data_IF_610678606587
#
_entry.id   IF_610678606587
#
_cell.length_a   1.000
_cell.length_b   1.000
_cell.length_c   1.000
_cell.angle_alpha   90.00
_cell.angle_beta   90.00
_cell.angle_gamma   90.00
#
_symmetry.space_group_name_H-M   'P 1'
#
loop_
_entity.id
_entity.type
_entity.pdbx_description
1 polymer ?
#
# COMPACT_ATOMS: atom_id res chain seq x y z
N UNK A 1 -27.59 22.36 12.62
CA UNK A 1 -27.64 21.32 12.72
C UNK A 1 -28.41 20.12 12.46
N UNK A 2 -28.74 19.54 10.80
CA UNK A 2 -29.05 18.95 10.90
C UNK A 2 -28.67 17.17 11.50
N UNK A 3 -29.28 17.06 11.61
CA UNK A 3 -29.30 15.30 11.77
C UNK A 3 -30.44 14.71 12.82
N UNK A 4 -31.00 13.27 11.89
CA UNK A 4 -31.87 12.32 12.86
C UNK A 4 -31.61 12.28 14.05
N UNK A 5 -32.10 12.19 15.28
CA UNK A 5 -32.59 12.11 16.37
C UNK A 5 -32.42 10.55 16.26
N UNK A 6 -31.13 9.62 17.36
CA UNK A 6 -31.14 8.40 17.10
C UNK A 6 -30.39 7.52 15.79
N UNK A 7 -29.89 8.51 15.09
CA UNK A 7 -28.66 8.06 13.75
C UNK A 7 -27.18 8.02 14.31
N UNK A 8 -26.17 7.90 13.39
CA UNK A 8 -25.09 7.29 13.96
C UNK A 8 -24.69 8.89 13.80
N UNK A 9 -23.55 9.23 15.06
CA UNK A 9 -23.24 10.71 15.00
C UNK A 9 -21.83 10.73 14.57
N UNK A 10 -22.12 12.23 13.52
CA UNK A 10 -20.50 12.28 13.10
C UNK A 10 -19.15 12.57 13.67
N UNK A 11 -18.07 12.25 13.71
CA UNK A 11 -16.99 12.71 13.90
C UNK A 11 -16.78 13.80 13.12
N UNK A 12 -17.00 14.95 14.16
CA UNK A 12 -16.46 16.41 13.21
C UNK A 12 -15.46 17.01 13.90
N UNK A 13 -14.24 16.66 14.73
CA UNK A 13 -13.08 16.88 15.11
C UNK A 13 -12.22 16.59 13.99
N UNK A 14 -11.47 17.84 13.46
CA UNK A 14 -10.46 17.44 12.50
C UNK A 14 -9.00 16.90 12.81
N UNK A 15 -8.48 15.75 12.31
CA UNK A 15 -6.76 15.75 12.61
C UNK A 15 -5.94 16.80 12.31
N UNK A 16 -4.90 16.68 13.63
CA UNK A 16 -3.68 17.44 13.87
C UNK A 16 -2.70 17.22 12.50
N UNK A 17 -3.01 17.70 11.59
CA UNK A 17 -1.86 17.69 10.40
C UNK A 17 -0.25 17.53 10.50
N UNK A 18 -0.02 18.22 11.81
CA UNK A 18 1.42 17.86 12.14
C UNK A 18 2.31 16.17 12.32
N UNK A 19 0.98 15.31 12.62
CA UNK A 19 1.20 14.09 12.11
C UNK A 19 0.18 13.53 11.03
N UNK A 20 0.88 12.63 10.56
CA UNK A 20 0.17 12.17 9.15
C UNK A 20 -1.26 11.13 9.85
N UNK A 21 -2.29 11.48 8.77
CA UNK A 21 -3.06 10.52 8.63
C UNK A 21 -3.15 9.31 8.34
N UNK A 22 -3.41 7.94 8.98
CA UNK A 22 -2.70 6.59 8.74
C UNK A 22 -3.93 5.75 7.97
N UNK A 23 -4.04 5.02 7.14
CA UNK A 23 -4.78 4.74 6.60
C UNK A 23 -4.62 3.15 6.19
N UNK A 24 -4.66 2.19 6.90
CA UNK A 24 -4.82 0.83 7.28
C UNK A 24 -5.45 0.37 6.17
N UNK A 25 -5.15 -1.28 5.33
CA UNK A 25 -6.19 -1.79 4.42
C UNK A 25 -5.79 -3.02 4.58
N UNK A 26 -6.48 -3.84 5.29
CA UNK A 26 -6.05 -5.35 5.47
C UNK A 26 -7.22 -6.46 5.08
N UNK A 27 -6.43 -7.51 4.13
CA UNK A 27 -7.15 -8.54 3.74
C UNK A 27 -7.26 -9.44 3.87
N UNK A 28 -7.18 -9.58 5.08
CA UNK A 28 -6.97 -11.23 6.06
C UNK A 28 -6.31 -12.08 5.62
N UNK A 29 -5.14 -11.65 5.28
CA UNK A 29 -4.58 -13.29 3.81
C UNK A 29 -4.20 -14.36 4.79
N UNK A 30 -4.19 -15.90 4.65
CA UNK A 30 -4.06 -16.51 4.84
C UNK A 30 -2.62 -17.41 4.22
N UNK A 31 -1.53 -17.55 5.21
CA UNK A 31 -0.35 -17.51 4.11
C UNK A 31 0.26 -19.23 4.92
N UNK A 32 0.01 -20.37 4.06
CA UNK A 32 0.52 -21.60 4.48
C UNK A 32 2.10 -21.64 4.35
N UNK A 33 2.96 -21.81 4.81
CA UNK A 33 4.03 -22.26 4.55
C UNK A 33 4.49 -23.75 5.18
N UNK A 34 4.72 -24.96 4.08
CA UNK A 34 5.68 -25.92 5.02
C UNK A 34 6.99 -26.15 4.77
N UNK A 35 7.22 -26.38 6.29
CA UNK A 35 8.38 -26.06 6.67
C UNK A 35 9.79 -26.90 6.27
N UNK A 36 9.67 -27.95 5.73
CA UNK A 36 11.04 -29.09 4.82
C UNK A 36 11.16 -28.37 3.55
N UNK A 37 10.26 -27.76 3.16
CA UNK A 37 10.64 -27.54 1.31
C UNK A 37 10.07 -25.94 0.89
N UNK A 38 10.07 -25.47 2.13
CA UNK A 38 9.32 -23.88 2.22
C UNK A 38 9.03 -23.23 0.92
N UNK A 39 7.93 -23.89 0.12
CA UNK A 39 6.90 -23.76 -0.79
C UNK A 39 5.45 -23.28 0.32
N UNK A 40 4.83 -22.04 0.13
CA UNK A 40 3.79 -21.85 0.28
C UNK A 40 2.54 -21.14 -0.42
N UNK A 41 1.23 -21.41 0.18
CA UNK A 41 0.07 -21.54 -0.12
C UNK A 41 -0.29 -19.93 0.20
N UNK A 42 -0.99 -19.24 -0.57
CA UNK A 42 -1.93 -18.19 -0.09
C UNK A 42 -3.25 -17.81 -0.41
N UNK A 43 -4.02 -17.22 0.21
CA UNK A 43 -5.33 -16.96 -0.24
C UNK A 43 -5.80 -15.26 0.35
N UNK A 44 -6.56 -14.71 -0.12
CA UNK A 44 -7.27 -13.67 0.78
C UNK A 44 -8.41 -14.28 1.39
N UNK A 45 -8.73 -14.00 2.35
CA UNK A 45 -10.48 -14.20 3.47
C UNK A 45 -11.33 -13.03 3.14
N UNK A 46 -10.96 -11.77 2.35
CA UNK A 46 -11.86 -10.60 1.98
C UNK A 46 -11.52 -10.24 0.71
N UNK A 47 -12.75 -9.69 -0.07
CA UNK A 47 -13.07 -9.40 -1.25
C UNK A 47 -12.76 -8.00 -0.99
N UNK A 48 -13.23 -7.18 0.17
CA UNK A 48 -12.66 -5.90 0.42
C UNK A 48 -11.89 -5.72 1.48
N UNK A 49 -10.96 -4.90 1.63
CA UNK A 49 -9.99 -4.64 2.93
C UNK A 49 -10.46 -4.46 4.04
N UNK A 50 -10.44 -4.76 5.24
CA UNK A 50 -10.81 -3.98 6.29
C UNK A 50 -10.12 -2.35 6.66
N UNK A 51 -10.69 -1.91 6.60
CA UNK A 51 -9.88 -0.39 6.33
C UNK A 51 -10.10 0.07 8.01
N UNK A 52 -9.13 1.14 8.62
CA UNK A 52 -8.49 1.45 9.44
C UNK A 52 -8.35 2.96 9.25
N UNK A 53 -8.77 3.60 9.85
CA UNK A 53 -7.66 5.42 9.59
C UNK A 53 -7.41 5.79 11.47
N UNK A 54 -6.53 5.83 11.14
CA UNK A 54 -5.82 6.08 12.76
C UNK A 54 -5.24 8.03 12.50
N UNK A 55 -5.37 8.84 13.38
CA UNK A 55 -4.54 10.28 13.76
C UNK A 55 -4.76 10.78 14.94
N UNK A 56 -3.96 11.45 14.87
CA UNK A 56 -4.25 12.60 16.03
C UNK A 56 -4.72 13.95 16.14
N UNK A 57 -5.57 13.91 17.34
CA UNK A 57 -6.53 14.98 17.03
C UNK A 57 -5.59 16.29 18.29
N UNK A 58 -5.47 17.26 18.21
CA UNK A 58 -5.20 18.35 19.05
C UNK A 58 -5.78 19.55 18.93
N UNK A 59 -6.75 19.37 20.13
CA UNK A 59 -7.98 20.55 20.46
C UNK A 59 -7.54 21.68 21.61
N UNK A 60 -7.93 22.52 21.28
CA UNK A 60 -8.06 23.80 22.42
C UNK A 60 -9.52 24.37 22.94
N UNK A 61 -10.30 23.91 23.67
CA UNK A 61 -11.42 24.71 23.74
C UNK A 61 -12.21 24.08 23.77
N UNK A 62 -13.35 24.59 22.84
CA UNK A 62 -14.50 23.60 21.82
C UNK A 62 -14.26 22.34 21.20
N UNK A 63 -13.60 21.94 20.43
CA UNK A 63 -13.40 20.65 19.85
C UNK A 63 -12.94 19.73 20.99
N UNK A 64 -12.63 20.36 22.12
CA UNK A 64 -11.56 19.20 23.01
C UNK A 64 -12.79 18.70 23.96
N UNK A 65 -13.68 19.70 24.22
CA UNK A 65 -14.78 19.21 25.30
C UNK A 65 -15.84 19.04 24.23
N UNK A 66 -15.99 19.06 22.95
CA UNK A 66 -16.83 18.10 21.66
C UNK A 66 -16.50 16.67 21.38
N UNK A 67 -15.18 16.39 21.32
CA UNK A 67 -14.63 15.55 21.21
C UNK A 67 -14.71 14.43 22.57
N UNK A 68 -14.43 14.99 23.82
CA UNK A 68 -14.78 14.38 24.92
C UNK A 68 -16.63 14.03 25.36
N UNK A 69 -17.41 14.74 24.70
CA UNK A 69 -18.12 13.93 24.86
C UNK A 69 -19.13 13.08 23.93
N UNK A 70 -18.29 13.65 22.75
CA UNK A 70 -18.37 12.58 21.41
C UNK A 70 -18.37 10.96 22.10
N UNK A 71 -16.66 10.91 22.87
CA UNK A 71 -16.11 9.81 22.98
C UNK A 71 -16.98 9.01 24.33
N UNK A 72 -17.54 9.82 24.74
CA UNK A 72 -18.26 9.62 26.04
C UNK A 72 -19.83 8.63 25.64
N UNK A 73 -20.40 9.83 25.02
CA UNK A 73 -21.76 8.74 24.25
C UNK A 73 -21.78 8.09 23.27
N UNK A 74 -21.16 8.11 22.31
CA UNK A 74 -21.16 7.54 20.66
C UNK A 74 -19.65 6.85 20.48
N UNK A 75 -18.82 6.22 21.26
CA UNK A 75 -17.77 5.33 21.22
C UNK A 75 -18.40 3.72 20.86
N UNK A 76 -19.51 3.86 21.89
CA UNK A 76 -20.26 2.40 21.58
C UNK A 76 -20.89 1.95 20.88
N UNK A 77 -21.22 3.38 19.64
CA UNK A 77 -22.28 3.08 18.68
C UNK A 77 -21.30 3.38 17.25
N UNK A 78 -22.76 2.96 16.34
CA UNK A 78 -21.59 3.53 15.01
C UNK A 78 -21.79 4.52 14.99
N UNK A 79 -21.09 5.62 13.73
CA UNK A 79 -20.47 6.28 14.28
C UNK A 79 -20.15 6.90 12.78
N UNK A 80 -20.03 8.23 12.14
CA UNK A 80 -19.69 8.60 11.06
C UNK A 80 -18.74 9.66 10.57
N UNK A 81 -17.10 8.96 10.16
CA UNK A 81 -15.88 9.22 10.23
C UNK A 81 -15.90 9.84 8.59
N UNK A 82 -15.35 11.14 8.51
CA UNK A 82 -15.07 12.15 7.61
C UNK A 82 -13.61 11.35 6.75
N UNK A 83 -13.86 10.79 6.08
CA UNK A 83 -12.62 10.40 5.31
C UNK A 83 -12.03 11.89 4.98
N UNK A 84 -11.27 11.98 5.80
CA UNK A 84 -10.04 13.50 6.42
C UNK A 84 -9.16 13.65 4.85
N UNK A 85 -8.62 13.01 4.34
CA UNK A 85 -7.20 13.06 3.03
C UNK A 85 -8.42 13.54 2.58
N UNK A 86 -10.01 12.95 1.99
CA UNK A 86 -10.78 13.35 0.58
C UNK A 86 -11.23 14.55 0.70
N UNK A 87 -10.47 15.78 1.23
CA UNK A 87 -11.24 17.19 1.20
C UNK A 87 -11.46 17.40 0.00
N UNK A 88 -12.49 18.21 -0.02
CA UNK A 88 -12.30 19.12 -1.32
C UNK A 88 -13.58 20.47 -0.98
N UNK A 89 -13.27 22.20 -1.79
CA UNK A 89 -13.96 23.02 -1.39
C UNK A 89 -14.56 23.35 -2.23
N UNK A 90 -15.97 23.50 -1.91
CA UNK A 90 -17.19 23.83 -3.09
C UNK A 90 -17.45 24.80 -3.46
N UNK A 91 -18.52 25.42 -3.99
CA UNK A 91 -18.70 27.01 -4.17
C UNK A 91 -19.92 27.38 -3.76
N UNK A 92 -20.87 28.04 -3.35
CA UNK A 92 -21.56 28.76 -3.03
C UNK A 92 -22.89 27.57 -3.46
N UNK A 93 -23.49 27.35 -2.43
CA UNK A 93 -24.92 26.00 -2.31
C UNK A 93 -25.72 26.44 -1.76
N UNK A 94 -26.79 26.84 -2.35
CA UNK A 94 -28.08 27.51 -1.61
C UNK A 94 -28.82 26.68 -1.09
N UNK A 95 -30.07 26.58 -0.30
CA UNK A 95 -31.07 25.59 0.45
C UNK A 95 -31.52 24.61 -0.48
N UNK A 96 -32.04 23.56 -0.61
CA UNK A 96 -32.92 22.86 -1.47
C UNK A 96 -32.40 22.16 -2.48
N UNK A 97 -30.76 22.45 -2.76
CA UNK A 97 -30.18 21.58 -3.78
C UNK A 97 -29.94 19.91 -3.96
N UNK A 98 -30.42 19.70 -5.35
CA UNK A 98 -30.86 17.84 -5.08
C UNK A 98 -29.35 17.49 -5.69
N UNK A 99 -28.50 18.57 -6.19
CA UNK A 99 -27.15 18.14 -6.54
C UNK A 99 -25.92 18.86 -6.51
N UNK A 100 -25.08 18.74 -5.97
CA UNK A 100 -23.54 19.25 -5.74
C UNK A 100 -22.60 18.91 -7.12
N UNK A 101 -22.52 20.42 -7.59
CA UNK A 101 -21.36 19.79 -8.43
C UNK A 101 -19.84 19.94 -7.67
N UNK A 102 -18.85 18.50 -7.88
CA UNK A 102 -17.46 18.52 -7.33
C UNK A 102 -16.70 17.77 -8.00
N UNK A 103 -16.15 17.49 -7.56
CA UNK A 103 -14.85 16.42 -7.93
C UNK A 103 -15.26 14.96 -7.40
N UNK A 104 -14.99 13.53 -8.39
CA UNK A 104 -15.56 12.36 -8.14
C UNK A 104 -14.05 11.45 -8.05
N UNK A 105 -13.68 11.90 -9.42
CA UNK A 105 -12.77 10.95 -9.65
C UNK A 105 -11.16 10.71 -8.36
N UNK A 106 -11.03 9.78 -7.86
CA UNK A 106 -10.25 9.53 -6.96
C UNK A 106 -10.48 10.43 -5.66
N UNK A 107 -12.00 10.39 -5.23
CA UNK A 107 -13.06 10.50 -4.20
C UNK A 107 -13.53 8.74 -3.52
N UNK A 108 -13.51 9.18 -2.27
CA UNK A 108 -14.30 7.74 -1.64
C UNK A 108 -15.55 8.03 -1.25
N UNK A 109 -16.34 8.68 -2.61
CA UNK A 109 -17.48 8.74 -2.84
C UNK A 109 -17.89 7.50 -3.35
N UNK A 110 -19.51 6.60 -3.22
CA UNK A 110 -19.91 5.33 -3.35
C UNK A 110 -21.71 6.17 -3.43
N UNK A 111 -22.16 5.56 -4.65
CA UNK A 111 -23.62 5.50 -4.91
C UNK A 111 -24.25 4.92 -3.23
N UNK A 112 -25.45 4.95 -3.09
CA UNK A 112 -26.24 4.93 -1.68
C UNK A 112 -25.10 5.33 -0.31
N UNK A 113 -24.26 6.13 -0.69
CA UNK A 113 -23.22 6.43 0.43
C UNK A 113 -23.18 8.10 1.00
N UNK A 114 -22.65 8.68 2.14
CA UNK A 114 -23.15 9.54 3.07
C UNK A 114 -21.74 11.12 2.50
N UNK A 115 -21.73 11.64 2.84
CA UNK A 115 -21.35 12.95 2.47
C UNK A 115 -21.29 14.28 3.35
N UNK A 116 -20.40 15.12 3.99
CA UNK A 116 -20.28 15.97 5.27
C UNK A 116 -19.85 17.17 4.36
N UNK A 117 -20.77 18.41 4.64
CA UNK A 117 -20.54 19.59 4.32
C UNK A 117 -20.23 20.27 5.75
N UNK A 118 -18.94 20.65 5.76
CA UNK A 118 -18.70 21.03 6.90
C UNK A 118 -17.63 22.71 7.32
N UNK A 119 -18.21 22.85 7.74
CA UNK A 119 -18.16 24.54 8.29
C UNK A 119 -17.35 24.89 9.42
N UNK A 120 -17.44 23.85 10.19
CA UNK A 120 -17.21 23.66 12.30
C UNK A 120 -17.74 22.59 12.60
N UNK A 121 -17.07 22.14 14.29
CA UNK A 121 -17.54 21.37 14.63
C UNK A 121 -18.89 21.23 15.02
N UNK A 122 -19.25 22.43 15.30
CA UNK A 122 -21.12 22.77 15.92
C UNK A 122 -21.51 22.73 14.30
N UNK A 123 -21.01 23.09 13.23
CA UNK A 123 -21.95 23.74 11.58
C UNK A 123 -21.19 22.82 10.83
N UNK A 124 -22.50 21.85 10.68
CA UNK A 124 -22.20 20.72 9.59
C UNK A 124 -23.92 20.06 9.22
N UNK A 125 -23.72 19.32 8.21
CA UNK A 125 -24.83 18.90 7.47
C UNK A 125 -24.31 17.72 6.97
N UNK A 126 -25.08 16.48 6.77
CA UNK A 126 -24.94 15.03 6.73
C UNK A 126 -25.54 14.72 5.60
N UNK A 127 -25.06 14.63 4.28
CA UNK A 127 -26.01 14.20 2.85
C UNK A 127 -26.00 13.50 2.61
N UNK A 128 -27.11 12.49 2.28
CA UNK A 128 -27.32 11.28 1.84
C UNK A 128 -26.93 11.25 0.17
N UNK A 129 -26.27 10.52 -0.60
CA UNK A 129 -26.00 10.72 -1.97
C UNK A 129 -26.80 9.08 -2.54
N UNK A 130 -27.80 9.45 -3.43
CA UNK A 130 -28.31 8.67 -4.91
C UNK A 130 -27.43 8.18 -5.22
N UNK A 131 -26.49 8.77 -6.41
CA UNK A 131 -25.81 8.54 -6.98
C UNK A 131 -24.45 9.54 -7.40
N UNK A 132 -23.47 8.55 -7.86
CA UNK A 132 -22.18 9.24 -7.58
C UNK A 132 -21.97 9.79 -9.54
N UNK A 133 -22.30 10.57 -9.99
CA UNK A 133 -22.09 10.95 -11.61
C UNK A 133 -20.67 11.96 -11.42
N UNK A 134 -20.13 11.42 -12.94
CA UNK A 134 -18.82 12.36 -13.40
C UNK A 134 -18.94 13.92 -12.82
N UNK A 135 -18.36 14.13 -11.90
CA UNK A 135 -18.06 15.96 -11.30
C UNK A 135 -19.50 16.35 -10.88
N UNK A 136 -20.04 15.63 -10.52
CA UNK A 136 -21.69 15.86 -9.78
C UNK A 136 -21.71 14.81 -8.61
N UNK A 137 -22.56 15.44 -7.52
CA UNK A 137 -22.80 14.35 -6.84
C UNK A 137 -24.52 14.39 -6.89
N UNK A 138 -25.44 13.49 -6.91
CA UNK A 138 -26.81 13.63 -6.88
C UNK A 138 -27.46 13.38 -5.78
N UNK A 139 -28.31 13.76 -4.66
CA UNK A 139 -28.73 13.85 -3.49
C UNK A 139 -29.87 12.69 -3.21
N UNK A 140 -29.64 12.13 -2.54
CA UNK A 140 -31.28 11.50 -2.37
C UNK A 140 -32.19 12.67 -1.55
N UNK A 141 -31.64 13.30 -0.54
CA UNK A 141 -32.38 14.37 0.02
C UNK A 141 -31.75 16.16 -0.46
N UNK A 142 -32.32 16.46 -0.17
CA UNK A 142 -31.87 18.30 -1.04
C UNK A 142 -31.32 18.91 0.35
N UNK A 143 -30.61 19.69 0.16
CA UNK A 143 -29.70 20.23 1.08
C UNK A 143 -30.67 21.07 2.25
N UNK A 144 -30.33 20.89 3.66
CA UNK A 144 -31.39 21.91 4.38
C UNK A 144 -30.81 23.23 4.75
N UNK A 145 -29.63 23.54 4.42
CA UNK A 145 -28.81 24.94 4.87
C UNK A 145 -28.58 25.55 3.35
N UNK A 146 -28.15 26.69 3.42
CA UNK A 146 -27.69 27.38 2.71
C UNK A 146 -25.83 27.22 2.98
N UNK A 147 -24.39 27.06 2.05
CA UNK A 147 -23.47 27.00 2.77
C UNK A 147 -22.56 28.08 1.49
N UNK A 148 -21.73 28.91 2.23
CA UNK A 148 -20.63 29.70 1.41
C UNK A 148 -19.77 29.20 0.65
N UNK A 149 -19.13 29.82 -0.30
CA UNK A 149 -17.95 29.26 -1.01
C UNK A 149 -17.06 29.24 -0.10
N UNK A 150 -16.23 27.96 -0.69
CA UNK A 150 -15.28 27.18 0.51
C UNK A 150 -15.46 26.68 1.58
N UNK A 151 -16.49 26.35 1.34
CA UNK A 151 -17.67 24.99 2.43
C UNK A 151 -16.97 23.74 1.88
N UNK A 152 -16.05 23.02 2.91
CA UNK A 152 -15.35 22.13 2.86
C UNK A 152 -16.29 20.31 2.94
N UNK A 153 -16.33 19.98 1.48
CA UNK A 153 -17.22 18.81 1.35
C UNK A 153 -16.52 17.34 0.94
N UNK A 154 -16.97 16.15 2.31
CA UNK A 154 -16.26 15.12 3.04
C UNK A 154 -16.77 13.80 2.14
N UNK A 155 -15.99 12.71 1.89
CA UNK A 155 -17.01 11.67 1.77
C UNK A 155 -17.35 11.11 3.12
N UNK A 156 -18.29 10.30 4.00
CA UNK A 156 -18.45 9.81 4.97
C UNK A 156 -18.42 8.38 4.87
N UNK A 157 -17.69 8.13 5.87
CA UNK A 157 -17.85 6.25 5.85
C UNK A 157 -18.26 6.29 7.31
N UNK A 158 -19.46 4.31 7.33
CA UNK A 158 -19.62 4.23 8.74
C UNK A 158 -18.78 3.61 9.28
N UNK A 159 -18.75 3.70 10.59
CA UNK A 159 -17.27 3.09 11.57
C UNK A 159 -17.94 3.33 13.14
N UNK A 160 -16.49 2.97 13.75
CA UNK A 160 -16.67 2.92 15.21
C UNK A 160 -15.02 2.97 15.32
N UNK A 161 -15.06 3.94 16.53
CA UNK A 161 -13.86 4.27 17.24
C UNK A 161 -13.11 2.99 18.05
N UNK A 162 -12.70 2.75 17.96
CA UNK A 162 -11.46 1.26 18.93
C UNK A 162 -11.55 1.59 20.09
N UNK A 163 -11.36 0.47 20.82
CA UNK A 163 -11.20 0.41 22.25
C UNK A 163 -10.04 1.10 22.93
N UNK A 164 -9.89 1.34 23.83
CA UNK A 164 -8.66 1.77 24.58
C UNK A 164 -7.55 2.68 23.85
N UNK A 165 -8.16 4.09 23.92
CA UNK A 165 -7.85 5.22 23.33
C UNK A 165 -6.64 5.64 24.38
N UNK A 166 -5.78 6.81 23.91
CA UNK A 166 -5.27 6.95 24.90
C UNK A 166 -5.17 8.40 24.63
N UNK A 167 -5.05 9.05 25.42
CA UNK A 167 -5.03 11.07 25.87
C UNK A 167 -3.94 11.16 26.86
N UNK A 168 -3.37 12.00 26.10
CA UNK A 168 -2.68 12.95 26.88
C UNK A 168 -2.94 14.39 27.24
N UNK A 169 -3.31 14.90 28.32
CA UNK A 169 -3.96 15.98 28.51
C UNK A 169 -2.37 17.11 29.24
N UNK A 170 -2.41 17.79 28.63
CA UNK A 170 -0.92 19.05 28.65
C UNK A 170 -1.53 20.14 29.72
N UNK A 171 -2.71 20.42 29.82
CA UNK A 171 -3.62 21.46 30.28
C UNK A 171 -5.30 21.63 30.65
N UNK A 172 -5.71 22.32 30.93
CA UNK A 172 -7.30 21.88 31.44
C UNK A 172 -8.13 21.78 30.45
N UNK A 173 -8.06 22.71 29.38
CA UNK A 173 -8.89 22.93 28.00
C UNK A 173 -7.55 22.26 26.54
N UNK A 174 -6.56 21.68 26.52
CA UNK A 174 -5.38 21.34 25.96
C UNK A 174 -5.26 19.95 26.01
N UNK A 175 -5.19 19.41 25.00
CA UNK A 175 -4.75 18.01 24.84
C UNK A 175 -4.53 17.42 23.83
N UNK A 176 -4.00 15.73 23.63
CA UNK A 176 -3.50 15.17 22.56
C UNK A 176 -4.21 13.79 22.32
N UNK A 177 -5.36 13.00 21.66
CA UNK A 177 -5.73 12.25 21.18
C UNK A 177 -5.72 11.37 20.24
N UNK A 178 -5.13 10.46 20.69
CA UNK A 178 -4.97 9.22 19.40
C UNK A 178 -6.16 8.16 19.08
N UNK A 179 -6.85 8.92 17.94
CA UNK A 179 -7.98 7.95 17.45
C UNK A 179 -7.82 7.05 16.40
N UNK A 180 -8.53 5.91 16.35
CA UNK A 180 -8.62 4.96 15.45
C UNK A 180 -9.90 4.51 15.48
N UNK A 181 -10.52 4.39 14.08
CA UNK A 181 -11.84 4.49 13.32
C UNK A 181 -11.70 2.98 12.69
N UNK A 182 -12.03 2.50 12.83
CA UNK A 182 -12.54 1.07 12.21
C UNK A 182 -13.53 1.10 11.37
N UNK A 183 -13.03 1.02 9.97
CA UNK A 183 -14.80 1.00 9.22
C UNK A 183 -15.41 -0.20 9.21
N UNK A 184 -16.82 -0.05 9.18
CA UNK A 184 -17.72 -1.25 9.06
C UNK A 184 -18.54 -1.48 7.89
N UNK A 185 -18.48 -0.89 6.59
CA UNK A 185 -18.88 -1.20 5.33
C UNK A 185 -17.89 -1.84 4.65
N UNK A 186 -18.41 -2.56 3.02
CA UNK A 186 -17.22 -2.57 2.25
C UNK A 186 -16.77 -1.14 1.66
N UNK A 187 -15.35 -1.20 1.74
CA UNK A 187 -14.50 -0.36 1.33
C UNK A 187 -14.19 -0.88 -0.33
N UNK A 188 -15.12 -0.80 -1.19
CA UNK A 188 -14.52 -1.23 -2.91
C UNK A 188 -13.74 -0.14 -3.23
N UNK A 189 -12.97 -0.23 -3.71
CA UNK A 189 -11.89 0.53 -4.70
C UNK A 189 -11.53 -0.12 -6.19
N UNK A 190 -11.29 0.28 -7.51
CA UNK A 190 -10.91 -0.20 -8.47
C UNK A 190 -9.26 -1.20 -8.48
N UNK A 191 -9.40 -1.96 -8.13
CA UNK A 191 -8.03 -2.80 -7.78
C UNK A 191 -7.59 -2.57 -10.16
N UNK A 192 -6.19 -2.41 -9.42
CA UNK A 192 -5.05 -2.15 -10.33
C UNK A 192 -4.18 -3.67 -10.80
N UNK A 193 -4.55 -4.25 -11.29
CA UNK A 193 -3.48 -5.50 -11.29
C UNK A 193 -1.87 -5.37 -12.25
N UNK A 194 -0.89 -5.83 -11.47
CA UNK A 194 0.30 -5.61 -12.32
C UNK A 194 0.39 -5.79 -13.72
N UNK A 195 0.64 -5.07 -14.59
CA UNK A 195 0.35 -5.72 -16.28
C UNK A 195 1.57 -6.63 -16.87
N UNK A 196 2.87 -6.60 -16.19
CA UNK A 196 3.60 -7.43 -16.66
C UNK A 196 3.66 -8.28 -16.29
N UNK A 197 3.72 -9.49 -16.52
CA UNK A 197 3.38 -10.96 -16.27
C UNK A 197 5.24 -11.86 -16.13
N UNK A 198 6.03 -12.47 -16.06
CA UNK A 198 6.97 -13.23 -15.52
C UNK A 198 6.65 -14.82 -14.87
N UNK A 199 6.92 -15.51 -16.17
CA UNK A 199 6.50 -17.00 -15.44
C UNK A 199 5.32 -17.61 -14.45
N UNK A 200 4.08 -16.72 -14.95
CA UNK A 200 2.66 -16.99 -14.90
C UNK A 200 2.68 -16.06 -13.31
N UNK A 201 3.40 -15.28 -12.96
CA UNK A 201 3.19 -14.45 -12.16
C UNK A 201 3.58 -12.73 -12.42
N UNK A 202 2.94 -11.90 -11.41
CA UNK A 202 2.80 -10.38 -11.99
C UNK A 202 4.15 -10.21 -11.79
N UNK A 203 4.73 -8.89 -12.64
CA UNK A 203 5.85 -8.30 -11.65
C UNK A 203 5.66 -7.00 -11.18
N UNK A 204 6.21 -6.49 -10.36
CA UNK A 204 6.36 -5.26 -9.65
C UNK A 204 7.02 -4.43 -10.29
N UNK A 205 6.45 -3.71 -11.57
CA UNK A 205 6.63 -2.30 -11.77
C UNK A 205 6.50 -0.95 -11.28
N UNK A 206 6.50 -0.95 -10.25
CA UNK A 206 6.18 0.37 -9.51
C UNK A 206 7.63 0.41 -8.61
N UNK A 207 8.66 0.79 -8.97
CA UNK A 207 10.01 1.49 -8.93
C UNK A 207 9.72 2.26 -7.37
N UNK A 208 10.78 2.02 -6.66
CA UNK A 208 10.55 2.35 -5.24
C UNK A 208 11.25 4.11 -5.20
N UNK A 209 11.34 4.85 -4.47
CA UNK A 209 11.98 6.16 -4.40
C UNK A 209 13.31 5.94 -3.57
N UNK A 210 14.64 6.48 -4.32
CA UNK A 210 15.52 6.14 -3.99
C UNK A 210 16.08 7.16 -2.75
N UNK A 211 14.97 7.88 -2.03
CA UNK A 211 15.35 8.68 -0.79
C UNK A 211 14.93 8.35 0.47
N UNK A 212 14.26 7.05 0.21
CA UNK A 212 13.76 6.06 1.21
C UNK A 212 14.81 5.23 2.12
N UNK A 213 14.91 5.02 3.47
CA UNK A 213 16.16 3.24 3.81
C UNK A 213 15.07 2.81 2.94
N UNK A 214 16.06 1.72 2.26
CA UNK A 214 15.41 0.39 2.07
C UNK A 214 16.42 -0.57 2.73
N UNK A 215 15.26 -1.00 3.81
CA UNK A 215 15.62 -2.29 4.98
C UNK A 215 15.78 -3.50 4.44
N UNK A 216 16.57 -4.43 4.50
CA UNK A 216 16.93 -5.98 3.44
C UNK A 216 16.80 -6.99 5.07
N UNK A 217 16.55 -7.78 5.60
CA UNK A 217 16.72 -9.11 5.78
C UNK A 217 16.82 -10.11 5.52
N UNK A 218 17.54 -11.07 5.68
CA UNK A 218 17.56 -12.49 5.31
C UNK A 218 17.08 -13.40 6.77
N UNK A 219 16.66 -14.30 6.25
CA UNK A 219 15.65 -15.40 6.71
C UNK A 219 16.11 -16.66 6.53
N UNK A 220 16.99 -17.67 7.23
CA UNK A 220 16.81 -18.98 6.49
C UNK A 220 16.16 -19.95 7.14
N UNK A 221 15.53 -21.21 6.89
CA UNK A 221 14.93 -21.82 7.55
C UNK A 221 15.37 -22.88 8.13
N UNK A 222 16.22 -22.65 9.37
CA UNK A 222 16.76 -23.42 9.92
C UNK A 222 16.00 -24.35 11.35
N UNK A 223 16.48 -25.49 11.53
CA UNK A 223 15.67 -26.39 12.81
C UNK A 223 16.83 -26.48 13.45
N UNK A 224 16.88 -26.38 14.85
CA UNK A 224 17.79 -26.81 15.99
C UNK A 224 16.73 -28.04 16.95
N UNK A 225 17.88 -28.86 16.67
CA UNK A 225 17.44 -30.00 17.75
C UNK A 225 18.91 -30.30 18.73
N UNK A 226 18.17 -29.29 20.27
CA UNK A 226 19.68 -29.67 21.28
C UNK A 226 18.88 -31.00 22.37
N UNK A 227 19.92 -32.13 22.59
CA UNK A 227 19.35 -32.77 23.71
C UNK A 227 19.78 -32.37 24.95
N UNK A 228 20.52 -31.84 25.34
CA UNK A 228 21.24 -30.89 26.23
C UNK A 228 22.14 -31.51 26.90
N UNK A 229 22.92 -32.85 26.31
CA UNK A 229 23.72 -33.92 26.55
C UNK A 229 24.66 -33.37 25.94
N UNK A 230 24.91 -33.19 24.26
CA UNK A 230 25.62 -32.74 23.45
C UNK A 230 25.43 -31.52 23.16
N UNK A 231 26.31 -30.61 21.50
CA UNK A 231 26.25 -29.90 21.13
C UNK A 231 24.82 -30.16 19.97
N UNK A 232 24.03 -29.02 19.52
CA UNK A 232 22.64 -28.93 19.01
C UNK A 232 23.11 -29.20 17.61
N UNK A 233 22.16 -29.99 17.30
CA UNK A 233 22.05 -30.25 15.82
C UNK A 233 21.40 -29.06 14.82
N UNK A 234 21.55 -28.52 14.03
CA UNK A 234 20.82 -27.95 12.94
C UNK A 234 20.55 -28.51 11.81
N UNK A 235 19.35 -28.12 11.49
CA UNK A 235 19.01 -28.59 10.07
C UNK A 235 18.41 -27.22 9.37
N UNK A 236 19.34 -27.22 8.19
CA UNK A 236 18.63 -26.48 6.83
C UNK A 236 17.62 -26.98 6.34
N UNK A 237 15.85 -26.57 6.66
CA UNK A 237 15.09 -27.71 6.01
C UNK A 237 14.97 -27.16 4.30
N UNK A 238 14.63 -25.90 4.02
CA UNK A 238 14.61 -24.97 3.13
C UNK A 238 15.61 -25.17 1.72
N UNK A 239 16.58 -25.11 2.46
CA UNK A 239 18.09 -25.08 1.99
C UNK A 239 18.32 -23.48 0.65
N UNK A 240 17.12 -22.72 1.00
CA UNK A 240 17.04 -21.36 0.58
C UNK A 240 16.66 -20.37 1.25
N UNK A 241 17.65 -19.31 1.12
CA UNK A 241 17.80 -17.97 1.57
C UNK A 241 16.26 -17.08 0.95
N UNK A 242 15.76 -16.83 2.05
CA UNK A 242 14.27 -15.78 1.66
C UNK A 242 14.82 -14.80 2.35
N UNK A 243 14.83 -14.02 1.34
CA UNK A 243 14.70 -12.42 1.85
C UNK A 243 13.78 -11.07 1.79
N UNK A 244 14.12 -10.53 3.19
CA UNK A 244 12.89 -9.46 3.34
C UNK A 244 13.44 -8.47 2.54
N UNK A 245 12.72 -7.63 1.82
CA UNK A 245 12.64 -6.17 1.52
C UNK A 245 12.13 -5.51 1.67
N UNK A 246 11.82 -4.25 2.28
CA UNK A 246 11.34 -2.95 2.67
C UNK A 246 11.56 -2.30 1.54
N UNK A 247 10.87 -1.39 0.89
CA UNK A 247 10.51 0.17 0.17
C UNK A 247 9.54 0.83 0.32
N UNK A 248 10.17 1.87 0.15
CA UNK A 248 8.84 2.92 0.22
C UNK A 248 8.95 4.11 -1.14
N UNK A 249 7.39 4.54 -0.92
CA UNK A 249 7.01 5.12 -2.13
C UNK A 249 6.70 6.65 -1.70
N UNK A 250 6.78 7.85 -2.19
CA UNK A 250 5.98 9.32 -2.06
C UNK A 250 5.27 9.30 -3.09
N UNK A 251 3.67 9.59 -2.88
CA UNK A 251 2.69 9.89 -3.90
C UNK A 251 2.05 11.60 -3.61
N UNK A 252 2.55 11.69 -4.55
CA UNK A 252 2.12 13.33 -4.86
C UNK A 252 1.05 13.40 -5.65
N UNK A 253 -0.32 13.96 -4.83
CA UNK A 253 -1.32 14.52 -5.66
C UNK A 253 -2.00 12.86 -5.91
N UNK A 254 -3.75 13.59 -6.41
CA UNK A 254 -4.94 12.55 -5.99
C UNK A 254 -4.61 11.42 -6.68
N UNK A 255 -4.31 11.56 -8.34
CA UNK A 255 -4.26 11.00 -9.29
C UNK A 255 -3.17 9.94 -9.05
N UNK A 256 -2.44 10.11 -8.64
CA UNK A 256 -1.23 9.15 -7.86
C UNK A 256 -1.10 8.09 -6.49
N UNK A 257 -1.98 8.92 -5.82
CA UNK A 257 -2.77 8.26 -4.25
C UNK A 257 -3.45 7.53 -4.80
N UNK A 258 -5.04 7.44 -5.84
CA UNK A 258 -5.68 6.97 -6.33
C UNK A 258 -4.97 5.67 -6.95
N UNK A 259 -3.90 5.73 -7.81
CA UNK A 259 -3.36 4.69 -8.63
C UNK A 259 -2.83 4.01 -7.13
N UNK A 260 -1.83 4.54 -6.84
CA UNK A 260 -1.08 3.52 -5.27
C UNK A 260 -2.05 2.72 -4.60
N UNK A 261 -3.51 3.33 -4.05
CA UNK A 261 -4.34 2.78 -4.03
C UNK A 261 -4.66 1.00 -4.45
N UNK A 262 -5.11 1.32 -5.94
CA UNK A 262 -5.87 1.05 -6.90
C UNK A 262 -4.49 -0.21 -7.17
N UNK A 263 -3.27 -0.57 -6.91
CA UNK A 263 -2.18 -1.22 -6.66
C UNK A 263 -2.10 -1.85 -5.56
N UNK A 264 -2.88 -1.46 -4.62
CA UNK A 264 -2.89 -2.14 -3.25
C UNK A 264 -3.83 -3.48 -3.13
N UNK A 265 -4.77 -2.74 -3.86
CA UNK A 265 -6.02 -3.15 -4.24
C UNK A 265 -6.02 -4.44 -4.99
N UNK A 266 -4.89 -4.42 -6.00
CA UNK A 266 -4.42 -5.88 -7.23
C UNK A 266 -3.80 -6.94 -6.24
N UNK A 267 -3.05 -6.24 -5.24
CA UNK A 267 -1.93 -7.27 -4.58
C UNK A 267 -2.86 -7.83 -3.22
N UNK A 268 -3.85 -7.32 -2.84
CA UNK A 268 -4.61 -7.99 -1.88
C UNK A 268 -3.99 -8.78 -0.68
N UNK A 269 -3.09 -7.63 -0.55
CA UNK A 269 -2.09 -8.14 1.04
C UNK A 269 -0.98 -9.35 0.57
N UNK A 270 -1.20 -10.30 1.08
CA UNK A 270 -0.02 -10.91 1.24
C UNK A 270 -0.51 -12.45 0.18
N UNK A 271 -1.88 -12.09 -0.63
CA UNK A 271 -2.66 -13.19 -1.22
C UNK A 271 -1.68 -13.67 -2.57
N UNK A 272 -1.03 -12.24 -3.30
CA UNK A 272 -1.23 -12.35 -4.68
C UNK A 272 0.68 -12.63 -4.75
N UNK A 273 1.43 -13.96 -4.89
CA UNK A 273 2.49 -13.92 -4.82
C UNK A 273 3.31 -13.09 -6.36
N UNK A 274 3.99 -12.11 -6.15
CA UNK A 274 4.55 -11.37 -7.42
C UNK A 274 6.09 -11.89 -7.48
N UNK A 275 6.92 -11.27 -8.20
CA UNK A 275 8.43 -11.17 -8.99
C UNK A 275 8.47 -9.75 -8.50
N UNK A 276 9.31 -9.37 -7.30
CA UNK A 276 9.74 -7.92 -6.72
C UNK A 276 11.57 -8.29 -7.32
N UNK A 277 11.64 -6.68 -8.07
CA UNK A 277 12.82 -6.64 -8.50
C UNK A 277 13.66 -6.12 -6.89
N UNK A 278 15.16 -6.70 -6.92
CA UNK A 278 15.73 -5.43 -5.97
C UNK A 278 16.16 -4.47 -6.31
N UNK A 279 15.61 -3.81 -7.33
CA UNK A 279 15.99 -2.27 -8.19
C UNK A 279 17.48 -1.79 -7.71
N UNK A 280 18.10 -2.54 -7.44
CA UNK A 280 19.67 -2.83 -7.30
C UNK A 280 20.27 -2.95 -8.78
N UNK A 281 21.48 -2.63 -8.88
CA UNK A 281 22.33 -2.74 -9.94
C UNK A 281 22.82 -4.28 -9.38
N UNK A 282 22.28 -5.32 -9.55
CA UNK A 282 22.90 -6.37 -8.93
C UNK A 282 23.74 -7.08 -9.71
N UNK A 283 23.81 -6.74 -11.26
CA UNK A 283 25.04 -7.34 -12.01
C UNK A 283 24.88 -6.15 -12.83
N UNK A 284 26.11 -5.99 -13.79
CA UNK A 284 26.45 -5.53 -14.95
C UNK A 284 27.08 -6.01 -15.81
N UNK A 285 26.61 -6.07 -17.06
CA UNK A 285 27.02 -6.37 -18.17
C UNK A 285 28.28 -5.75 -18.60
N UNK A 286 29.32 -6.80 -18.88
CA UNK A 286 30.55 -6.78 -19.11
C UNK A 286 30.70 -6.58 -21.04
N UNK A 287 30.47 -7.31 -21.88
CA UNK A 287 30.22 -7.75 -23.11
C UNK A 287 28.64 -7.26 -23.70
N UNK A 288 29.12 -7.24 -24.84
CA UNK A 288 27.70 -7.04 -25.92
C UNK A 288 26.69 -8.33 -25.99
N UNK A 289 25.86 -8.08 -26.02
CA UNK A 289 25.31 -9.42 -26.65
C UNK A 289 24.41 -9.12 -27.69
N UNK A 290 24.44 -10.13 -28.76
CA UNK A 290 23.34 -10.19 -29.67
C UNK A 290 22.43 -10.62 -29.87
N UNK A 291 21.50 -10.19 -30.50
CA UNK A 291 19.71 -10.68 -30.32
C UNK A 291 19.54 -12.33 -30.30
N UNK A 292 20.22 -13.24 -30.88
CA UNK A 292 19.89 -14.49 -30.61
C UNK A 292 21.13 -15.13 -30.03
N UNK A 293 21.88 -14.50 -29.07
CA UNK A 293 22.70 -15.11 -27.69
C UNK A 293 21.69 -15.09 -26.55
N UNK A 294 22.13 -17.07 -26.42
CA UNK A 294 21.67 -16.79 -24.67
C UNK A 294 22.70 -16.92 -23.79
N UNK A 295 23.81 -16.69 -23.84
CA UNK A 295 24.95 -16.06 -23.27
C UNK A 295 25.15 -14.60 -22.79
N UNK A 296 25.00 -14.51 -21.72
CA UNK A 296 25.14 -13.21 -21.36
C UNK A 296 26.50 -13.50 -20.57
N UNK A 297 27.39 -12.30 -20.62
CA UNK A 297 29.05 -12.08 -19.85
C UNK A 297 28.96 -10.81 -18.98
N UNK A 298 29.41 -10.76 -17.40
CA UNK A 298 28.81 -9.87 -16.34
C UNK A 298 30.02 -9.47 -15.76
N UNK A 299 30.43 -8.92 -15.21
CA UNK A 299 31.16 -8.62 -14.10
C UNK A 299 31.60 -9.58 -13.48
N UNK A 300 32.32 -9.90 -12.56
CA UNK A 300 32.66 -11.00 -11.70
C UNK A 300 31.86 -10.05 -10.11
N UNK A 301 30.87 -11.38 -10.17
CA UNK A 301 30.39 -11.12 -8.51
C UNK A 301 30.15 -12.13 -7.58
N UNK A 302 30.85 -13.21 -8.17
CA UNK A 302 31.20 -14.28 -7.23
C UNK A 302 29.67 -15.04 -7.08
N UNK A 303 28.91 -14.50 -8.37
CA UNK A 303 27.50 -15.33 -8.75
C UNK A 303 28.34 -16.92 -8.91
N UNK A 304 29.08 -17.36 -9.59
CA UNK A 304 29.76 -18.47 -10.31
C UNK A 304 29.69 -19.54 -9.43
N UNK A 305 30.16 -19.03 -7.98
CA UNK A 305 30.88 -19.32 -7.00
C UNK A 305 30.19 -20.17 -5.63
N UNK A 306 29.14 -18.20 -5.49
CA UNK A 306 28.50 -18.57 -4.25
C UNK A 306 26.82 -18.30 -4.85
N UNK A 307 26.48 -17.86 -5.56
CA UNK A 307 25.07 -17.88 -5.81
C UNK A 307 24.18 -18.88 -7.13
N UNK A 308 25.22 -19.46 -7.51
CA UNK A 308 24.87 -20.18 -8.71
C UNK A 308 23.47 -21.23 -8.63
N UNK A 309 22.19 -20.78 -9.53
CA UNK A 309 21.08 -20.96 -9.64
C UNK A 309 20.39 -20.94 -8.66
N UNK A 310 20.85 -20.47 -7.20
CA UNK A 310 19.83 -20.48 -6.23
C UNK A 310 18.50 -20.03 -6.27
N UNK A 311 17.41 -20.41 -5.61
CA UNK A 311 15.96 -20.00 -5.97
C UNK A 311 16.10 -18.31 -5.60
N UNK A 312 15.32 -17.34 -6.22
CA UNK A 312 15.46 -16.27 -6.23
C UNK A 312 16.75 -16.03 -6.22
N UNK A 313 17.65 -15.76 -7.18
CA UNK A 313 18.90 -15.32 -7.41
C UNK A 313 19.23 -15.92 -8.95
N UNK A 314 18.20 -16.75 -9.40
CA UNK A 314 18.29 -16.47 -11.32
C UNK A 314 17.43 -15.96 -12.08
N UNK A 315 16.25 -15.49 -11.63
CA UNK A 315 15.87 -14.52 -12.22
C UNK A 315 15.83 -13.33 -12.80
N UNK A 316 16.37 -12.34 -13.88
CA UNK A 316 16.65 -11.23 -13.67
C UNK A 316 15.71 -10.21 -14.25
N UNK A 317 15.50 -9.10 -13.94
CA UNK A 317 15.02 -8.14 -14.75
C UNK A 317 16.12 -7.10 -15.07
N UNK A 318 16.34 -7.35 -16.63
CA UNK A 318 17.10 -6.09 -17.63
C UNK A 318 16.39 -4.87 -17.98
N UNK A 319 16.71 -3.90 -17.21
CA UNK A 319 16.46 -2.74 -17.82
C UNK A 319 17.45 -1.51 -18.85
N UNK A 320 16.63 -1.27 -20.02
CA UNK A 320 17.39 -0.85 -20.70
C UNK A 320 17.33 0.62 -20.67
N UNK A 321 18.06 1.85 -21.40
CA UNK A 321 18.03 2.81 -20.86
C UNK A 321 16.55 3.81 -21.57
N UNK A 322 16.15 2.74 -22.72
CA UNK A 322 15.14 3.40 -23.60
C UNK A 322 13.63 2.93 -23.14
N UNK A 323 14.17 2.29 -21.46
CA UNK A 323 12.57 1.75 -21.14
C UNK A 323 12.30 0.72 -21.29
N UNK A 324 12.85 0.08 -22.19
CA UNK A 324 12.52 -1.98 -22.69
C UNK A 324 12.79 -2.43 -21.21
N UNK A 325 12.52 -3.34 -21.07
CA UNK A 325 12.36 -4.43 -19.90
C UNK A 325 12.43 -5.78 -20.13
N UNK A 326 13.30 -6.34 -20.29
CA UNK A 326 13.41 -8.07 -20.56
C UNK A 326 13.55 -8.80 -19.13
N UNK A 327 13.00 -9.57 -19.01
CA UNK A 327 12.90 -10.73 -18.29
C UNK A 327 13.30 -12.55 -18.51
N UNK A 328 14.46 -12.26 -17.53
CA UNK A 328 15.23 -13.62 -18.47
C UNK A 328 15.59 -14.61 -17.08
N UNK A 329 15.68 -15.85 -17.23
CA UNK A 329 16.39 -16.99 -16.26
C UNK A 329 17.29 -17.09 -16.21
N UNK A 330 18.28 -17.29 -15.72
CA UNK A 330 19.82 -18.12 -16.02
C UNK A 330 19.60 -19.37 -15.47
N UNK A 331 19.81 -20.26 -16.69
CA UNK A 331 20.00 -22.02 -16.25
C UNK A 331 21.22 -22.43 -16.01
N UNK A 332 22.28 -21.74 -16.21
CA UNK A 332 23.54 -22.25 -16.01
C UNK A 332 24.80 -20.93 -15.73
N UNK A 333 26.00 -20.98 -14.88
CA UNK A 333 26.55 -20.49 -15.07
C UNK A 333 28.03 -20.41 -15.10
N UNK A 334 28.83 -20.22 -15.89
CA UNK A 334 30.77 -20.74 -16.10
C UNK A 334 31.59 -19.23 -15.46
N UNK A 335 32.12 -19.30 -14.75
CA UNK A 335 33.40 -18.46 -14.00
C UNK A 335 34.36 -18.81 -15.06
N UNK A 336 35.16 -17.38 -15.44
CA UNK A 336 35.78 -17.00 -16.40
C UNK A 336 36.63 -16.02 -15.97
N UNK A 337 36.85 -16.04 -15.12
CA UNK A 337 38.35 -15.70 -14.27
C UNK A 337 37.84 -13.79 -13.58
N UNK A 338 38.28 -13.34 -14.92
CA UNK A 338 37.61 -11.54 -14.24
C UNK A 338 36.30 -11.49 -14.86
N UNK A 339 35.49 -12.24 -15.48
CA UNK A 339 34.10 -12.42 -15.89
C UNK A 339 33.42 -13.32 -15.46
N UNK A 340 31.78 -13.31 -15.43
CA UNK A 340 30.66 -14.23 -15.29
C UNK A 340 30.19 -14.67 -16.94
N UNK A 341 29.83 -15.95 -17.07
CA UNK A 341 29.26 -15.99 -18.00
C UNK A 341 28.17 -16.77 -17.40
N UNK A 342 26.77 -16.58 -17.85
CA UNK A 342 25.55 -16.38 -17.48
C UNK A 342 24.88 -16.88 -18.50
N UNK A 343 23.81 -18.64 -18.20
CA UNK A 343 23.51 -19.30 -19.99
C UNK A 343 21.63 -18.86 -19.40
N UNK A 344 21.15 -18.43 -19.91
CA UNK A 344 19.88 -17.07 -20.49
C UNK A 344 18.63 -18.30 -20.94
N UNK A 345 17.69 -18.62 -20.31
CA UNK A 345 16.37 -19.58 -20.86
C UNK A 345 16.04 -19.34 -22.57
N UNK A 346 16.33 -18.00 -22.64
CA UNK A 346 15.67 -17.46 -23.87
C UNK A 346 16.60 -16.43 -24.19
N UNK A 347 17.08 -16.26 -25.82
CA UNK A 347 17.67 -15.13 -26.44
C UNK A 347 17.16 -13.82 -25.87
N UNK A 348 17.73 -12.38 -25.67
CA UNK A 348 17.09 -11.20 -25.60
C UNK A 348 16.08 -11.31 -26.61
N UNK A 349 16.40 -11.36 -27.69
CA UNK A 349 15.23 -10.73 -28.97
C UNK A 349 15.97 -9.20 -29.66
N UNK A 350 16.61 -9.00 -28.85
CA UNK A 350 17.71 -7.82 -29.25
C UNK A 350 19.10 -7.33 -29.11
N UNK A 351 19.56 -6.95 -29.79
CA UNK A 351 21.24 -6.65 -29.51
C UNK A 351 21.45 -5.68 -28.16
N UNK A 352 22.21 -6.07 -27.29
CA UNK A 352 22.41 -4.81 -25.81
C UNK A 352 23.79 -4.71 -26.00
N UNK A 353 24.27 -3.49 -26.27
CA UNK A 353 25.76 -3.03 -25.76
C UNK A 353 25.84 -2.55 -23.97
N UNK A 354 26.78 -2.79 -23.62
CA UNK A 354 26.76 -2.70 -21.85
C UNK A 354 25.97 -1.11 -21.54
N UNK A 355 26.59 0.20 -22.51
CA UNK A 355 26.12 1.30 -22.27
C UNK A 355 24.71 1.64 -22.43
N UNK A 356 24.36 0.55 -23.11
CA UNK A 356 22.85 0.77 -23.13
C UNK A 356 21.86 0.18 -22.12
N UNK A 357 22.54 -0.73 -20.93
CA UNK A 357 21.77 -1.04 -19.66
C UNK A 357 21.75 -0.06 -18.74
N UNK A 358 20.48 0.11 -18.47
CA UNK A 358 20.19 1.48 -17.04
C UNK A 358 20.58 -0.08 -16.03
N UNK A 359 20.04 -0.81 -15.33
CA UNK A 359 20.33 -2.18 -14.47
C UNK A 359 20.18 -3.18 -15.08
N UNK A 360 20.88 -4.47 -14.03
CA UNK A 360 20.16 -5.48 -14.20
C UNK A 360 19.82 -6.17 -12.69
N UNK A 361 18.69 -6.11 -12.22
CA UNK A 361 18.23 -6.88 -11.20
C UNK A 361 17.61 -8.04 -10.90
N UNK A 362 18.20 -8.72 -9.56
CA UNK A 362 17.52 -9.79 -9.61
C UNK A 362 15.90 -9.90 -9.17
N UNK A 363 15.04 -10.82 -9.97
CA UNK A 363 13.46 -10.75 -9.06
C UNK A 363 13.79 -11.93 -8.27
N UNK A 364 12.55 -11.65 -7.36
CA UNK A 364 12.68 -12.48 -6.00
C UNK A 364 11.13 -12.67 -5.83
N UNK A 365 10.65 -13.95 -5.67
CA UNK A 365 8.94 -14.01 -5.95
C UNK A 365 8.87 -13.94 -4.12
N UNK A 366 7.83 -12.78 -4.36
CA UNK A 366 7.56 -12.80 -2.93
C UNK A 366 5.86 -12.37 -2.49
N UNK A 367 5.81 -12.30 -1.55
CA UNK A 367 4.11 -11.90 -0.86
C UNK A 367 4.54 -10.58 0.12
N UNK A 368 3.56 -9.42 -0.41
CA UNK A 368 3.61 -8.36 0.29
C UNK A 368 2.66 -8.42 1.54
N UNK A 369 2.39 -7.42 2.77
CA UNK A 369 2.30 -7.27 4.33
C UNK A 369 0.68 -7.23 3.62
N UNK A 370 0.10 -8.54 4.95
CA UNK A 370 -1.86 -8.32 5.37
C UNK A 370 -2.00 -6.91 5.52
N UNK A 371 -1.34 -6.01 6.09
CA UNK A 371 -1.79 -5.12 6.30
C UNK A 371 -0.83 -3.94 5.55
N UNK A 372 -1.63 -3.07 4.62
CA UNK A 372 -0.81 -2.36 3.74
C UNK A 372 -1.27 -0.66 4.48
N UNK A 373 -0.29 0.10 5.04
CA UNK A 373 -0.88 1.41 5.18
C UNK A 373 -0.10 2.87 4.35
N UNK A 374 -1.12 3.68 4.26
CA UNK A 374 -1.08 4.94 3.61
C UNK A 374 -1.00 6.05 4.65
N UNK A 375 0.05 6.88 4.61
CA UNK A 375 0.33 7.73 5.35
C UNK A 375 -0.33 9.41 4.56
N UNK A 376 -1.14 9.69 5.09
CA UNK A 376 -1.58 10.83 4.50
C UNK A 376 -0.67 12.25 5.42
N UNK A 377 0.08 13.12 4.80
CA UNK A 377 0.56 13.83 5.29
C UNK A 377 -0.12 14.91 4.63
N UNK A 378 -0.64 15.38 4.24
CA UNK A 378 -1.70 16.11 3.81
C UNK A 378 -2.96 15.64 3.03
N UNK A 379 -4.02 16.41 2.74
CA UNK A 379 -5.32 16.19 1.72
C UNK A 379 -4.43 15.34 0.52
N UNK A 380 -5.51 14.30 0.08
CA UNK A 380 -5.26 14.06 -1.48
C UNK A 380 -4.71 14.55 -2.62
N UNK A 381 -4.56 15.50 -2.48
CA UNK A 381 -4.40 16.49 -3.43
C UNK A 381 -2.67 16.88 -3.32
N UNK A 382 -1.99 17.07 -1.54
CA UNK A 382 -0.58 16.83 -1.60
C UNK A 382 -0.44 15.82 -1.38
N UNK A 383 0.94 15.78 -0.37
CA UNK A 383 1.40 14.32 -0.24
C UNK A 383 1.21 13.10 0.87
N UNK A 384 1.46 11.99 -0.02
CA UNK A 384 1.41 10.85 0.89
C UNK A 384 2.78 10.14 0.78
N UNK A 385 2.47 9.24 2.03
CA UNK A 385 3.43 8.06 1.88
C UNK A 385 2.99 6.69 1.86
N UNK A 386 3.91 5.68 0.82
CA UNK A 386 3.55 4.13 1.22
C UNK A 386 4.21 3.39 1.11
N UNK A 387 4.72 2.62 2.61
CA UNK A 387 6.04 1.52 3.19
C UNK A 387 5.12 0.10 2.65
N UNK A 388 5.99 -0.64 2.48
CA UNK A 388 5.81 -2.04 1.85
C UNK A 388 6.69 -3.00 1.76
N UNK A 389 6.54 -4.24 2.84
CA UNK A 389 7.84 -4.88 3.40
C UNK A 389 7.23 -6.15 2.65
N UNK A 390 8.21 -6.89 1.37
CA UNK A 390 8.16 -7.93 0.75
C UNK A 390 9.14 -9.30 1.39
N UNK A 391 8.24 -10.07 1.70
CA UNK A 391 8.90 -11.48 1.98
C UNK A 391 9.11 -12.53 0.66
N UNK A 392 10.31 -12.91 0.29
CA UNK A 392 10.43 -14.02 -0.62
C UNK A 392 9.74 -15.32 0.20
N UNK A 393 9.61 -15.79 -0.82
CA UNK A 393 8.88 -17.79 -0.73
C UNK A 393 9.67 -18.44 -1.61
N UNK A 394 9.37 -19.62 -1.97
CA UNK A 394 10.29 -20.42 -2.85
C UNK A 394 9.73 -20.55 -3.96
N UNK A 395 10.28 -19.97 -5.37
CA UNK A 395 9.51 -20.02 -6.59
C UNK A 395 8.77 -21.49 -7.15
N UNK A 396 7.52 -21.46 -7.08
CA UNK A 396 6.64 -22.49 -7.52
C UNK A 396 7.03 -22.98 -8.84
N UNK A 397 7.82 -21.87 -9.93
CA UNK A 397 8.03 -22.02 -11.37
C UNK A 397 9.85 -22.71 -11.75
#
# INVERSE_FOLDING_TARGET
MAFTPGGPVPWTVPPDWARPVRESLGWGTNTLRANTTGVSFHASLRETPARAFEFEVFDEGLPWRFADALLHTASGQAMLLPVWPDLQLVGPLTSGLGSIACATDGYDFTDDGLALLWGGVNTWEVLEVATVDPGALVLASPTSQAWPRGTRLYPLRRGRVRNGLQETVRADDKGRRTVRFEVREPCAWPAAAPVATYLGHPVLEWRPDDGTDEGGSYNRLMAEVSNDLGGPAEFDLASVQLRGSSMGWHLWGRADQAAARSRLYGMRGGAVPLWVPSWKQDLRLAAPISAASTTMTVEWTGYAALGALQPNRRDLRIELRDGTVLYRRVTGVADAGATESLFLDAPLGVAVAPAQVRAISYLTLSVGPDSQEIAHYTDADGHAQVSLSFSAVVPDV
#
